data_IF_398183710112
#
_entry.id   IF_398183710112
#
_cell.length_a   1.000
_cell.length_b   1.000
_cell.length_c   1.000
_cell.angle_alpha   90.00
_cell.angle_beta   90.00
_cell.angle_gamma   90.00
#
_symmetry.space_group_name_H-M   'P 1'
#
loop_
_entity.id
_entity.type
_entity.pdbx_description
1 polymer ?
#
# COMPACT_ATOMS: atom_id res chain seq x y z
N UNK A 1 34.48 28.21 -55.89
CA UNK A 1 34.19 29.16 -54.21
C UNK A 1 33.06 28.55 -53.51
N UNK A 2 33.39 27.18 -52.73
CA UNK A 2 32.31 26.61 -52.05
C UNK A 2 31.99 27.10 -50.67
N UNK A 3 31.10 27.64 -50.30
CA UNK A 3 30.62 27.95 -48.80
C UNK A 3 30.49 26.93 -47.98
N UNK A 4 30.93 26.73 -46.08
CA UNK A 4 31.21 25.61 -45.40
C UNK A 4 29.44 26.05 -45.22
N UNK A 5 28.72 25.79 -44.82
CA UNK A 5 27.41 25.74 -43.72
C UNK A 5 27.73 24.79 -42.74
N UNK A 6 27.95 24.94 -41.46
CA UNK A 6 28.39 24.35 -39.91
C UNK A 6 26.40 23.44 -40.02
N UNK A 7 26.78 22.79 -39.08
CA UNK A 7 25.61 21.24 -38.95
C UNK A 7 25.54 22.07 -37.71
N UNK A 8 24.29 22.60 -37.22
CA UNK A 8 23.73 22.89 -36.03
C UNK A 8 23.60 21.35 -35.34
N UNK A 9 24.05 20.43 -34.68
CA UNK A 9 23.29 19.76 -33.54
C UNK A 9 22.62 19.81 -32.29
N UNK A 10 21.21 19.81 -33.33
CA UNK A 10 20.37 19.53 -32.30
C UNK A 10 19.95 18.95 -30.89
N UNK A 11 20.64 19.01 -30.36
CA UNK A 11 20.88 17.91 -28.75
C UNK A 11 18.95 18.05 -28.12
N UNK A 12 18.30 17.01 -28.55
CA UNK A 12 17.09 17.00 -27.97
C UNK A 12 17.45 16.46 -26.53
N UNK A 13 17.31 17.34 -25.54
CA UNK A 13 17.21 17.00 -23.93
C UNK A 13 15.88 16.36 -23.71
N UNK A 14 15.84 14.93 -23.47
CA UNK A 14 14.59 13.64 -23.20
C UNK A 14 14.64 14.21 -21.64
N UNK A 15 13.80 15.31 -21.12
CA UNK A 15 13.74 15.05 -19.71
C UNK A 15 12.65 13.47 -19.18
N UNK A 16 13.28 12.64 -19.04
CA UNK A 16 12.29 11.67 -18.29
C UNK A 16 12.06 11.86 -16.79
N UNK A 17 11.02 12.41 -16.96
CA UNK A 17 9.89 12.29 -15.88
C UNK A 17 9.98 11.35 -14.91
N UNK A 18 10.69 10.38 -14.33
CA UNK A 18 10.70 9.25 -13.42
C UNK A 18 9.59 9.62 -12.19
N UNK A 19 8.13 8.52 -12.92
CA UNK A 19 7.19 8.43 -11.95
C UNK A 19 7.53 7.17 -10.65
N UNK A 20 8.34 7.74 -9.83
CA UNK A 20 8.33 6.53 -9.02
C UNK A 20 7.31 6.31 -8.72
N UNK A 21 6.86 5.35 -8.98
CA UNK A 21 5.24 4.31 -8.35
C UNK A 21 6.08 3.61 -7.00
N UNK A 22 5.66 4.39 -5.81
CA UNK A 22 5.90 3.47 -4.56
C UNK A 22 5.17 2.44 -4.31
N UNK A 23 5.71 1.31 -4.87
CA UNK A 23 5.52 0.26 -5.42
C UNK A 23 5.57 -0.56 -3.45
N UNK A 24 5.21 0.27 -2.83
CA UNK A 24 5.04 -1.21 -1.44
C UNK A 24 3.84 -1.75 -1.71
N UNK A 25 3.94 -2.78 -2.38
CA UNK A 25 2.83 -3.50 -2.70
C UNK A 25 3.35 -4.80 -1.89
N UNK A 26 2.31 -4.34 -0.41
CA UNK A 26 1.85 -6.06 -0.31
C UNK A 26 2.05 -7.67 -1.16
N UNK A 27 3.38 -7.95 -1.44
CA UNK A 27 3.33 -9.22 -2.61
C UNK A 27 3.06 -10.32 -1.54
N UNK A 28 1.93 -11.17 -1.88
CA UNK A 28 1.39 -12.32 -0.86
C UNK A 28 2.62 -13.25 -1.42
N UNK A 29 4.06 -12.97 -0.46
CA UNK A 29 5.18 -14.06 -1.33
C UNK A 29 4.79 -15.27 -0.40
N UNK A 30 4.61 -16.43 -0.75
CA UNK A 30 5.03 -17.64 -0.40
C UNK A 30 3.70 -18.44 -1.19
N UNK A 31 2.65 -18.24 -1.90
CA UNK A 31 1.64 -18.98 -1.89
C UNK A 31 1.39 -19.18 -3.49
N UNK A 32 1.41 -20.65 -3.86
CA UNK A 32 1.45 -20.80 -4.84
C UNK A 32 -0.23 -20.68 -5.69
N UNK A 33 0.20 -20.06 -7.17
CA UNK A 33 -0.91 -19.79 -7.88
C UNK A 33 -2.12 -20.65 -8.26
N UNK A 34 -3.29 -20.85 -6.94
CA UNK A 34 -4.27 -21.83 -7.22
C UNK A 34 -5.93 -20.98 -7.63
N UNK A 35 -6.45 -21.87 -8.65
CA UNK A 35 -7.97 -21.11 -9.13
C UNK A 35 -8.93 -21.91 -8.27
N UNK A 36 -9.56 -21.11 -7.88
CA UNK A 36 -10.92 -21.51 -6.74
C UNK A 36 -11.72 -21.88 -7.38
N UNK A 37 -12.04 -23.04 -7.04
CA UNK A 37 -13.44 -24.22 -7.11
C UNK A 37 -13.91 -23.14 -8.27
N UNK A 38 -15.26 -24.05 -9.52
CA UNK A 38 -16.36 -23.43 -9.92
C UNK A 38 -17.39 -22.73 -8.84
N UNK A 39 -17.55 -23.54 -7.93
CA UNK A 39 -18.47 -23.56 -6.70
C UNK A 39 -17.69 -23.10 -5.32
N UNK A 40 -16.57 -22.62 -5.72
CA UNK A 40 -16.16 -21.33 -4.56
C UNK A 40 -16.90 -20.31 -4.28
N UNK A 41 -17.75 -19.73 -3.31
CA UNK A 41 -18.75 -19.03 -2.86
C UNK A 41 -18.03 -17.75 -2.54
N UNK A 42 -18.13 -16.25 -3.22
CA UNK A 42 -17.78 -15.24 -3.04
C UNK A 42 -18.13 -14.96 -1.36
N UNK A 43 -17.15 -14.36 -0.48
CA UNK A 43 -17.19 -14.03 0.92
C UNK A 43 -17.89 -12.90 1.22
N UNK A 44 -19.01 -13.36 1.81
CA UNK A 44 -19.61 -11.66 2.60
C UNK A 44 -18.89 -10.62 3.27
N UNK A 45 -19.28 -9.59 3.49
CA UNK A 45 -18.54 -8.38 3.68
C UNK A 45 -18.82 -8.53 5.20
N UNK A 46 -19.36 -9.55 5.86
CA UNK A 46 -20.02 -9.84 7.36
C UNK A 46 -18.71 -10.63 8.12
N UNK A 47 -18.43 -12.27 6.87
CA UNK A 47 -17.08 -13.14 6.91
C UNK A 47 -16.07 -12.09 7.09
N UNK A 48 -15.84 -11.63 6.15
CA UNK A 48 -14.21 -10.45 5.73
C UNK A 48 -14.12 -9.31 6.84
N UNK A 49 -15.25 -9.03 7.35
CA UNK A 49 -14.97 -8.66 8.72
C UNK A 49 -14.88 -9.13 10.12
N UNK A 50 -15.08 -10.06 10.34
CA UNK A 50 -14.90 -11.37 11.55
C UNK A 50 -13.20 -11.81 11.23
N UNK A 51 -12.95 -12.33 10.17
CA UNK A 51 -11.52 -12.53 9.31
C UNK A 51 -10.33 -11.20 9.83
N UNK A 52 -10.60 -10.14 8.94
CA UNK A 52 -9.73 -8.80 9.24
C UNK A 52 -9.64 -8.05 10.80
N UNK A 53 -10.87 -7.97 11.53
CA UNK A 53 -11.05 -6.96 12.33
C UNK A 53 -10.15 -7.22 13.45
N UNK A 54 -9.61 -5.95 14.10
CA UNK A 54 -8.54 -5.88 15.08
C UNK A 54 -7.51 -6.65 15.35
N UNK A 55 -6.55 -7.30 13.56
CA UNK A 55 -5.65 -7.88 13.90
C UNK A 55 -4.46 -7.24 13.02
N UNK A 56 -3.62 -7.24 12.93
CA UNK A 56 -2.63 -6.59 12.05
C UNK A 56 -2.24 -7.87 10.71
N UNK A 57 -2.06 -7.08 9.42
CA UNK A 57 -1.56 -8.43 8.80
C UNK A 57 -0.47 -8.04 8.15
N UNK A 58 0.76 -8.45 8.53
CA UNK A 58 2.23 -8.03 8.60
C UNK A 58 2.66 -8.79 7.01
N UNK A 59 3.34 -8.03 6.42
CA UNK A 59 4.58 -8.69 5.19
C UNK A 59 6.05 -8.58 5.79
N UNK A 60 7.01 -8.35 4.45
CA UNK A 60 8.40 -8.61 4.77
C UNK A 60 8.90 -7.52 5.60
N UNK A 61 8.50 -5.83 5.35
CA UNK A 61 8.81 -5.19 5.93
C UNK A 61 7.98 -4.30 6.40
N UNK A 62 6.75 -4.62 6.68
CA UNK A 62 5.87 -3.89 6.89
C UNK A 62 4.38 -4.42 8.12
N UNK A 63 3.61 -3.92 8.25
CA UNK A 63 2.41 -4.42 8.71
C UNK A 63 1.32 -3.25 8.61
N UNK A 64 -0.11 -3.45 7.94
CA UNK A 64 -1.46 -2.65 8.32
C UNK A 64 -2.17 -3.34 9.38
N UNK A 65 -2.94 -2.31 10.08
CA UNK A 65 -3.93 -2.76 11.49
C UNK A 65 -5.08 -2.42 10.70
N UNK A 66 -6.74 -3.49 10.79
CA UNK A 66 -7.14 -3.08 10.62
C UNK A 66 -8.57 -2.78 12.25
N UNK A 67 -8.53 -2.06 12.09
CA UNK A 67 -8.90 -1.94 13.59
C UNK A 67 -10.54 -1.69 12.99
N UNK A 68 -11.32 -2.52 14.18
CA UNK A 68 -12.89 -2.37 14.15
C UNK A 68 -13.58 -1.38 14.07
N UNK A 69 -13.13 -0.07 15.00
CA UNK A 69 -13.08 1.11 15.38
C UNK A 69 -13.51 2.20 14.51
N UNK A 70 -14.38 2.71 14.16
CA UNK A 70 -14.46 3.64 12.66
C UNK A 70 -13.83 2.91 11.20
N UNK A 71 -13.81 1.46 10.80
CA UNK A 71 -13.24 1.14 10.11
C UNK A 71 -11.47 1.40 9.99
N UNK A 72 -10.80 1.75 11.05
CA UNK A 72 -9.50 2.42 10.67
C UNK A 72 -8.51 1.60 10.19
N UNK A 73 -7.99 1.75 9.19
CA UNK A 73 -6.42 1.45 8.62
C UNK A 73 -5.48 2.12 8.78
N UNK A 74 -4.44 1.92 9.80
CA UNK A 74 -2.70 2.28 9.70
C UNK A 74 -2.02 1.29 9.45
N UNK A 75 -0.94 1.93 8.67
CA UNK A 75 0.16 0.94 8.29
C UNK A 75 1.59 1.44 8.30
N UNK A 76 2.79 0.69 8.36
CA UNK A 76 3.67 1.17 8.10
C UNK A 76 4.33 0.51 7.09
N UNK A 77 5.47 0.93 6.30
CA UNK A 77 6.60 -0.29 5.47
C UNK A 77 7.92 0.90 5.32
N UNK A 78 8.89 -0.46 5.32
CA UNK A 78 10.36 0.01 4.93
C UNK A 78 10.65 0.54 7.07
N UNK A 79 12.05 1.09 6.07
CA UNK A 79 12.82 1.82 7.39
C UNK A 79 13.69 3.25 6.79
N UNK A 80 14.45 3.82 7.89
CA UNK A 80 15.04 5.12 7.68
C UNK A 80 14.06 6.06 6.40
N UNK A 81 14.76 6.02 5.67
CA UNK A 81 14.70 7.29 4.27
C UNK A 81 13.56 6.26 3.05
N UNK A 82 13.57 5.02 3.40
CA UNK A 82 12.46 4.33 2.76
C UNK A 82 11.40 4.04 3.63
N UNK A 83 11.45 4.82 4.64
CA UNK A 83 10.11 4.58 5.88
C UNK A 83 8.84 5.35 4.99
N UNK A 84 7.41 4.74 5.28
CA UNK A 84 6.42 5.27 4.79
C UNK A 84 5.66 4.73 5.90
N UNK A 85 4.11 5.51 6.29
CA UNK A 85 3.40 5.40 7.04
C UNK A 85 2.11 5.65 6.49
N UNK A 86 1.02 5.18 6.56
CA UNK A 86 -0.21 5.39 6.04
C UNK A 86 -1.78 5.43 7.02
N UNK A 87 -2.80 6.22 6.94
CA UNK A 87 -3.62 6.30 8.05
C UNK A 87 -4.84 6.37 6.68
N UNK A 88 -5.82 5.57 6.70
CA UNK A 88 -7.00 5.81 5.76
C UNK A 88 -8.49 4.73 6.46
N UNK A 89 -8.79 4.19 5.74
CA UNK A 89 -10.28 2.93 6.44
C UNK A 89 -9.86 1.81 5.23
N UNK A 90 -10.29 0.66 5.67
CA UNK A 90 -10.31 -0.59 5.19
C UNK A 90 -12.27 -0.90 4.98
N UNK A 91 -12.17 -1.07 3.95
CA UNK A 91 -14.00 -1.04 3.31
C UNK A 91 -14.04 -2.41 2.90
N UNK A 92 -15.11 -2.94 3.08
CA UNK A 92 -15.67 -4.31 2.67
C UNK A 92 -16.71 -4.50 1.86
N UNK A 93 -17.11 -5.63 0.86
CA UNK A 93 -18.37 -5.28 0.41
C UNK A 93 -19.03 -7.07 0.15
N UNK A 94 -20.04 -7.32 -0.32
CA UNK A 94 -20.72 -8.66 -0.45
C UNK A 94 -20.17 -9.11 -1.68
N UNK A 95 -19.22 -8.65 -2.76
CA UNK A 95 -18.75 -9.44 -3.67
C UNK A 95 -17.29 -10.08 -3.16
N UNK A 96 -17.26 -10.12 -1.93
CA UNK A 96 -15.79 -10.47 -1.32
C UNK A 96 -14.59 -9.80 -1.67
N UNK A 97 -14.99 -8.46 -1.34
CA UNK A 97 -13.67 -7.54 -1.44
C UNK A 97 -13.53 -7.20 -0.53
N UNK A 98 -11.83 -6.71 -0.11
CA UNK A 98 -11.34 -6.07 0.93
C UNK A 98 -10.65 -4.58 0.25
N UNK A 99 -11.05 -3.80 0.40
CA UNK A 99 -9.83 -2.68 0.37
C UNK A 99 -9.31 -1.76 1.47
N UNK A 100 -8.21 -1.76 1.08
CA UNK A 100 -7.54 -0.17 2.14
C UNK A 100 -7.53 0.85 1.40
N UNK A 101 -8.16 1.97 1.88
CA UNK A 101 -8.40 2.99 1.06
C UNK A 101 -7.38 4.41 2.37
N UNK A 102 -6.25 4.49 1.41
CA UNK A 102 -5.45 5.05 2.81
C UNK A 102 -4.21 6.67 1.94
N UNK A 103 -4.10 7.07 2.84
CA UNK A 103 -2.88 8.17 2.26
C UNK A 103 -1.85 8.00 2.88
N UNK A 104 -0.92 7.84 2.02
CA UNK A 104 0.53 7.12 2.11
C UNK A 104 1.49 8.22 2.71
N UNK A 105 2.30 8.13 3.59
CA UNK A 105 3.31 9.35 3.90
C UNK A 105 4.31 8.81 3.87
N UNK A 106 5.46 9.66 2.98
CA UNK A 106 7.14 9.39 3.31
C UNK A 106 7.79 10.68 2.84
N UNK A 107 9.10 10.89 3.10
CA UNK A 107 10.17 11.77 3.09
C UNK A 107 9.51 12.66 1.98
N UNK A 108 9.38 12.53 0.83
CA UNK A 108 9.28 12.86 -0.22
C UNK A 108 7.52 13.54 -0.69
N UNK A 109 7.03 13.18 0.43
CA UNK A 109 5.24 13.47 0.58
C UNK A 109 4.15 12.52 0.62
N UNK A 110 2.77 13.08 0.47
CA UNK A 110 2.18 12.18 1.04
C UNK A 110 0.93 12.21 -0.18
N UNK A 111 0.33 10.82 -0.56
CA UNK A 111 0.00 10.49 -1.61
C UNK A 111 -1.41 9.57 -1.52
N UNK A 112 -2.62 9.50 -2.16
CA UNK A 112 -3.58 8.58 -1.78
C UNK A 112 -2.81 6.98 -2.68
N UNK A 113 -3.04 5.85 -2.11
CA UNK A 113 -3.22 4.36 -2.60
C UNK A 113 -4.64 3.74 -2.65
N UNK A 114 -5.29 3.12 -2.90
CA UNK A 114 -6.58 2.01 -3.00
C UNK A 114 -5.67 0.83 -3.40
N UNK A 115 -5.57 -0.25 -2.74
CA UNK A 115 -4.93 -1.53 -2.95
C UNK A 115 -6.34 -2.50 -2.20
N UNK A 116 -7.11 -3.18 -3.08
CA UNK A 116 -8.14 -4.28 -2.80
C UNK A 116 -7.68 -5.53 -3.00
N UNK A 117 -8.67 -6.66 -2.46
CA UNK A 117 -8.76 -7.93 -2.61
C UNK A 117 -9.59 -8.85 -2.67
N UNK A 118 -9.87 -9.75 -4.05
CA UNK A 118 -10.99 -10.14 -3.85
C UNK A 118 -11.00 -11.54 -2.86
N UNK A 119 -12.07 -12.22 -2.42
CA UNK A 119 -11.78 -13.78 -1.71
C UNK A 119 -13.15 -14.07 -2.20
N UNK A 120 -12.57 -15.88 -2.31
CA UNK A 120 -13.77 -16.58 -1.99
C UNK A 120 -13.29 -17.94 -1.47
N UNK A 121 -14.37 -18.61 -0.99
CA UNK A 121 -14.11 -19.99 0.26
C UNK A 121 -15.03 -20.89 -0.21
N UNK A 122 -14.45 -22.56 -0.01
CA UNK A 122 -15.04 -23.80 -0.35
C UNK A 122 -14.57 -24.37 0.79
N UNK A 123 -15.15 -25.84 1.11
CA UNK A 123 -14.73 -26.77 2.13
C UNK A 123 -13.98 -26.16 3.09
N UNK A 124 -14.32 -24.56 3.63
CA UNK A 124 -12.83 -24.21 4.58
C UNK A 124 -11.66 -23.85 4.19
N UNK A 125 -11.41 -23.84 3.11
CA UNK A 125 -10.50 -23.16 2.43
C UNK A 125 -11.20 -21.90 1.48
N UNK A 126 -10.08 -20.68 2.16
CA UNK A 126 -10.34 -19.27 1.55
C UNK A 126 -9.21 -19.41 0.50
N UNK A 127 -9.72 -18.66 -0.71
CA UNK A 127 -8.57 -17.42 -1.65
C UNK A 127 -8.19 -16.73 -1.60
N UNK A 128 -7.61 -15.92 -1.79
CA UNK A 128 -7.45 -14.42 -2.01
C UNK A 128 -6.67 -14.33 -3.31
N UNK A 129 -7.05 -13.17 -4.29
CA UNK A 129 -6.21 -12.34 -5.13
C UNK A 129 -5.67 -10.88 -4.76
N UNK A 130 -5.01 -10.46 -5.44
CA UNK A 130 -5.33 -8.86 -5.24
C UNK A 130 -5.83 -8.34 -6.45
N UNK A 131 -6.48 -7.25 -6.17
CA UNK A 131 -7.05 -6.48 -7.46
C UNK A 131 -6.25 -5.58 -8.00
N UNK A 132 -6.33 -4.98 -8.99
CA UNK A 132 -6.66 -5.73 -10.52
C UNK A 132 -5.93 -6.90 -10.91
N UNK A 133 -6.82 -8.10 -11.24
CA UNK A 133 -5.79 -9.00 -12.23
C UNK A 133 -5.06 -10.04 -11.59
N UNK A 134 -4.28 -9.72 -10.02
CA UNK A 134 -3.05 -10.95 -9.80
C UNK A 134 -3.85 -12.14 -9.94
N UNK A 135 -3.17 -13.61 -9.92
CA UNK A 135 -3.83 -14.60 -9.75
C UNK A 135 -4.13 -14.85 -8.57
N UNK A 136 -5.02 -15.80 -8.06
CA UNK A 136 -5.65 -16.25 -7.27
C UNK A 136 -4.61 -17.36 -6.26
N UNK A 137 -4.85 -17.39 -5.16
CA UNK A 137 -3.65 -18.29 -4.26
C UNK A 137 -4.20 -18.57 -2.93
N UNK A 138 -4.30 -19.96 -2.48
CA UNK A 138 -4.70 -20.28 -1.47
C UNK A 138 -4.41 -19.38 -0.23
N UNK A 139 -5.22 -18.51 0.43
CA UNK A 139 -5.15 -17.62 1.84
C UNK A 139 -4.92 -18.27 2.84
N UNK A 140 -6.00 -19.28 2.82
CA UNK A 140 -5.91 -20.43 3.98
C UNK A 140 -6.30 -21.33 3.48
N UNK A 141 -5.59 -22.67 4.18
CA UNK A 141 -6.15 -23.98 3.35
C UNK A 141 -7.47 -24.79 4.37
N UNK A 142 -8.00 -25.36 4.29
CA UNK A 142 -8.95 -26.23 5.23
C UNK A 142 -8.50 -27.21 6.31
N UNK A 143 -6.88 -27.77 5.47
CA UNK A 143 -5.91 -27.90 7.20
C UNK A 143 -5.07 -27.20 7.22
N UNK A 144 -5.02 -26.81 8.53
CA UNK A 144 -3.82 -25.18 8.49
C UNK A 144 -2.75 -25.39 7.99
N UNK A 145 -2.22 -25.34 6.61
CA UNK A 145 -0.61 -24.84 6.34
C UNK A 145 0.72 -24.07 6.85
N UNK A 146 1.74 -24.53 7.12
CA UNK A 146 2.71 -23.07 7.84
C UNK A 146 2.58 -21.84 6.53
N UNK A 147 2.81 -22.06 5.15
CA UNK A 147 2.86 -20.80 4.80
C UNK A 147 1.38 -20.29 4.21
N UNK A 148 0.40 -20.61 4.74
CA UNK A 148 -0.56 -19.92 4.91
C UNK A 148 -0.42 -18.13 5.19
N UNK A 149 -1.05 -17.38 3.66
CA UNK A 149 -0.54 -16.13 4.00
C UNK A 149 -1.78 -15.37 5.77
N UNK A 150 -2.72 -16.21 5.76
CA UNK A 150 -3.64 -16.11 6.81
C UNK A 150 -2.51 -16.04 8.39
N UNK A 151 -1.72 -16.98 8.38
CA UNK A 151 -0.87 -16.94 9.30
C UNK A 151 -0.26 -15.92 9.98
N UNK A 152 -0.20 -14.66 8.54
CA UNK A 152 0.26 -13.25 8.75
C UNK A 152 -0.41 -12.40 9.38
N UNK A 153 -1.55 -12.49 9.19
CA UNK A 153 -3.36 -11.96 10.48
C UNK A 153 -2.92 -12.39 11.84
N UNK A 154 -1.75 -11.55 12.42
CA UNK A 154 -2.00 -11.36 13.73
C UNK A 154 -2.64 -11.04 14.92
N UNK A 155 -3.38 -11.51 15.23
CA UNK A 155 -3.88 -10.39 16.42
C UNK A 155 -3.27 -9.73 17.67
N UNK A 156 -2.99 -8.30 17.19
CA UNK A 156 -2.19 -7.95 18.37
C UNK A 156 -1.79 -6.36 17.12
N UNK A 157 -1.28 -5.69 17.99
CA UNK A 157 -0.66 -4.01 17.84
C UNK A 157 1.22 -4.49 16.65
N UNK A 158 0.74 -4.40 15.70
CA UNK A 158 2.27 -4.61 15.20
C UNK A 158 2.88 -3.21 13.99
N UNK A 159 1.39 -1.86 14.97
CA UNK A 159 1.75 -0.43 13.86
C UNK A 159 2.13 0.29 14.71
N UNK A 160 1.25 0.22 15.70
CA UNK A 160 1.41 2.08 16.81
C UNK A 160 2.61 1.99 17.04
N UNK A 161 3.59 0.75 17.59
CA UNK A 161 4.86 1.57 17.95
C UNK A 161 5.77 1.97 16.89
N UNK A 162 5.61 1.65 15.91
CA UNK A 162 6.28 1.91 14.68
C UNK A 162 5.87 3.35 13.90
N UNK A 163 4.52 3.47 13.72
CA UNK A 163 4.41 4.63 13.67
C UNK A 163 4.82 6.21 14.56
N UNK A 164 4.75 5.76 15.97
CA UNK A 164 5.51 7.03 17.18
C UNK A 164 6.76 7.36 16.34
N UNK A 165 7.43 6.09 16.20
CA UNK A 165 8.80 6.33 15.42
C UNK A 165 9.40 6.94 13.91
N UNK A 166 8.28 6.56 13.41
CA UNK A 166 8.38 6.96 11.89
C UNK A 166 7.23 8.39 11.61
N UNK A 167 6.73 8.55 12.52
CA UNK A 167 6.08 10.13 11.81
C UNK A 167 6.72 11.20 12.50
N UNK A 168 7.08 11.76 13.29
CA UNK A 168 8.39 12.66 13.83
C UNK A 168 9.84 12.66 12.57
N UNK A 169 10.16 11.56 11.83
CA UNK A 169 10.96 11.66 10.97
C UNK A 169 10.26 12.03 9.50
N UNK A 170 9.15 11.54 9.20
CA UNK A 170 8.64 12.36 7.93
C UNK A 170 7.53 13.70 8.47
N UNK A 171 8.10 14.42 8.75
CA UNK A 171 7.51 15.80 8.77
C UNK A 171 7.83 16.64 6.92
N UNK A 172 6.16 17.16 6.28
CA UNK A 172 6.61 17.61 5.80
C UNK A 172 7.51 18.68 5.47
N UNK A 173 8.58 18.84 4.34
CA UNK A 173 8.97 20.46 4.81
C UNK A 173 7.87 21.40 5.09
N UNK A 174 8.70 22.42 5.66
CA UNK A 174 7.95 23.51 5.68
C UNK A 174 8.01 24.25 5.02
N UNK A 175 6.91 25.00 3.51
CA UNK A 175 7.67 25.54 2.26
C UNK A 175 8.54 26.48 3.22
N UNK A 176 10.06 26.98 2.78
CA UNK A 176 10.73 27.51 2.61
C UNK A 176 9.86 28.73 2.17
N UNK A 177 8.92 29.58 3.10
CA UNK A 177 9.07 30.89 2.72
C UNK A 177 9.93 32.08 2.50
N UNK A 178 10.34 32.36 1.37
CA UNK A 178 11.32 32.75 0.80
C UNK A 178 11.21 34.17 1.32
N UNK A 179 11.88 34.29 2.57
CA UNK A 179 12.04 35.54 2.95
C UNK A 179 12.91 36.65 2.41
N UNK A 180 12.17 37.36 1.42
CA UNK A 180 12.26 38.31 0.28
C UNK A 180 11.31 39.26 0.08
N UNK A 181 10.77 39.32 1.57
CA UNK A 181 9.93 40.79 1.82
C UNK A 181 11.10 42.36 2.38
N UNK A 182 11.88 42.87 0.82
CA UNK A 182 12.60 44.23 1.16
C UNK A 182 11.69 44.89 0.90
N UNK A 183 10.96 45.61 2.12
CA UNK A 183 10.56 46.51 2.71
C UNK A 183 11.28 48.05 3.04
N UNK A 184 11.54 48.60 1.44
CA UNK A 184 12.67 50.04 1.90
C UNK A 184 11.57 50.75 2.56
N UNK A 185 11.39 51.12 3.84
CA UNK A 185 10.98 52.40 3.84
C UNK A 185 11.92 53.54 3.75
N UNK A 186 11.43 54.72 2.68
CA UNK A 186 11.60 56.17 2.34
C UNK A 186 10.78 57.10 2.80
N UNK A 187 11.45 57.99 3.80
CA UNK A 187 10.57 58.51 4.36
C UNK A 187 9.69 59.71 3.87
#
# INVERSE_FOLDING_TARGET
>A
MKDPRPRRRLVIGSAMVSILAFAGAAQAAGSEASVPPHDAQVMTSAELYMLYRNKSWQWSDGAGRMQSDGRRFTAWAGSGDKATWAEGRWTLSDNGQLCFKAQWHSLSGASPATTCFSHKRVGGTIYQRREPGQAWYVFKHSTPAQDDEFNKLVRGDLVSSKLQKIRPAIKPEKPRLEANINWSIQP
#
